data_IF_956212633965
#
_entry.id   IF_956212633965
#
_cell.length_a   1.000
_cell.length_b   1.000
_cell.length_c   1.000
_cell.angle_alpha   90.00
_cell.angle_beta   90.00
_cell.angle_gamma   90.00
#
_symmetry.space_group_name_H-M   'P 1'
#
loop_
_entity.id
_entity.type
_entity.pdbx_description
1 polymer ?
#
# COMPACT_ATOMS: atom_id res chain seq x y z
N UNK A 1 12.55 -3.22 29.04
CA UNK A 1 10.82 -2.83 28.99
C UNK A 1 10.76 -1.55 29.57
N UNK A 2 11.78 -0.71 30.54
CA UNK A 2 11.51 0.57 31.14
C UNK A 2 11.81 1.67 30.87
N UNK A 3 11.63 1.98 29.37
CA UNK A 3 11.44 3.19 28.81
C UNK A 3 10.05 3.28 27.82
N UNK A 4 9.07 2.92 28.65
CA UNK A 4 7.35 3.14 27.76
C UNK A 4 7.39 4.59 27.58
N UNK A 5 7.70 5.25 26.45
CA UNK A 5 7.01 6.68 26.07
C UNK A 5 6.96 7.44 27.30
N UNK A 6 7.86 8.66 27.42
CA UNK A 6 7.21 9.95 27.88
C UNK A 6 5.94 10.70 27.43
N UNK A 7 5.66 11.15 26.02
CA UNK A 7 5.82 12.03 24.96
C UNK A 7 4.71 11.24 24.03
N UNK A 8 3.96 10.25 24.15
CA UNK A 8 2.84 9.95 23.27
C UNK A 8 3.09 9.43 21.44
N UNK A 9 4.79 9.70 21.51
CA UNK A 9 5.31 9.71 19.78
C UNK A 9 6.33 8.67 19.91
N UNK A 10 5.49 7.17 19.47
CA UNK A 10 6.21 6.19 19.04
C UNK A 10 7.73 6.08 19.92
N UNK A 11 7.56 5.93 21.11
CA UNK A 11 8.65 5.45 21.83
C UNK A 11 9.73 4.67 20.87
N UNK A 12 10.34 3.79 22.21
CA UNK A 12 11.40 2.36 21.67
C UNK A 12 10.83 1.53 21.11
N UNK A 13 9.80 1.53 20.45
CA UNK A 13 9.14 0.73 19.48
C UNK A 13 9.40 1.17 18.05
N UNK A 14 9.43 2.10 17.99
CA UNK A 14 9.82 2.60 16.50
C UNK A 14 11.18 3.63 16.76
N UNK A 15 12.24 3.17 15.56
CA UNK A 15 13.27 3.61 15.07
C UNK A 15 14.47 3.97 16.10
N UNK A 16 14.37 3.53 17.34
CA UNK A 16 15.49 3.63 18.46
C UNK A 16 16.70 2.99 18.03
N UNK A 17 17.88 3.61 18.79
CA UNK A 17 19.23 3.16 18.56
C UNK A 17 19.30 1.95 18.54
N UNK A 18 18.67 0.79 19.36
CA UNK A 18 19.07 -0.51 19.69
C UNK A 18 18.95 -0.89 18.54
N UNK A 19 17.67 -0.60 17.59
CA UNK A 19 17.43 -1.23 16.79
C UNK A 19 18.42 -1.61 15.24
N UNK A 20 19.42 -0.71 14.86
CA UNK A 20 20.02 -1.09 14.27
C UNK A 20 21.23 -1.71 14.67
N UNK A 21 21.61 -2.17 16.23
CA UNK A 21 22.23 -3.19 16.52
C UNK A 21 21.75 -4.75 16.50
N UNK A 22 19.96 -5.08 16.58
CA UNK A 22 19.72 -5.77 16.77
C UNK A 22 19.30 -6.57 15.05
N UNK A 23 18.99 -5.33 14.12
CA UNK A 23 18.90 -6.03 12.85
C UNK A 23 20.82 -6.22 12.36
N UNK A 24 21.77 -5.67 12.49
CA UNK A 24 22.66 -6.22 12.89
C UNK A 24 22.88 -7.64 13.50
N UNK A 25 22.72 -7.67 14.25
CA UNK A 25 22.72 -9.18 14.92
C UNK A 25 22.16 -10.21 14.12
N UNK A 26 20.73 -9.86 13.72
CA UNK A 26 20.22 -10.76 13.37
C UNK A 26 20.43 -10.85 11.92
N UNK A 27 20.88 -9.73 11.52
CA UNK A 27 21.51 -10.34 9.70
C UNK A 27 22.96 -10.90 9.76
N UNK A 28 23.90 -10.93 11.10
CA UNK A 28 24.57 -11.93 10.82
C UNK A 28 24.50 -13.45 11.55
N UNK A 29 23.86 -13.51 12.49
CA UNK A 29 23.40 -14.75 12.66
C UNK A 29 22.10 -15.16 12.20
N UNK A 30 21.42 -14.88 10.70
CA UNK A 30 20.71 -15.97 10.11
C UNK A 30 20.88 -15.58 9.01
N UNK A 31 19.92 -14.54 7.89
CA UNK A 31 20.27 -14.87 6.65
C UNK A 31 21.65 -13.81 6.08
N UNK A 32 22.14 -12.79 6.46
CA UNK A 32 23.65 -12.28 5.94
C UNK A 32 24.91 -12.64 5.30
N UNK A 33 24.97 -14.52 5.49
CA UNK A 33 25.75 -15.31 4.57
C UNK A 33 25.11 -15.46 3.48
N UNK A 34 23.89 -15.01 3.01
CA UNK A 34 23.23 -15.90 1.70
C UNK A 34 22.59 -14.36 1.21
N UNK A 35 23.01 -14.95 -0.28
CA UNK A 35 23.37 -13.82 -1.35
C UNK A 35 21.63 -13.56 -1.97
N UNK A 36 20.76 -14.60 -1.05
CA UNK A 36 19.28 -14.85 -2.05
C UNK A 36 18.36 -14.95 -1.05
N UNK A 37 19.04 -14.18 0.13
CA UNK A 37 17.75 -13.65 0.60
C UNK A 37 17.32 -12.34 1.05
N UNK A 38 16.34 -11.96 0.64
CA UNK A 38 15.75 -10.02 0.48
C UNK A 38 14.56 -10.20 1.63
N UNK A 39 15.29 -8.89 2.57
CA UNK A 39 14.52 -8.93 3.68
C UNK A 39 14.20 -7.28 3.59
N UNK A 40 12.88 -7.10 4.13
CA UNK A 40 12.33 -6.13 4.09
C UNK A 40 11.24 -5.30 5.44
N UNK A 41 12.18 -4.39 5.43
CA UNK A 41 11.19 -3.58 7.01
C UNK A 41 9.98 -2.41 6.85
N UNK A 42 8.74 -2.66 7.18
CA UNK A 42 7.88 -2.06 7.75
C UNK A 42 8.03 -0.70 8.33
N UNK A 43 8.41 0.63 8.38
CA UNK A 43 9.23 1.17 8.76
C UNK A 43 8.25 2.60 9.02
N UNK A 44 7.47 2.67 9.82
CA UNK A 44 6.17 3.88 9.59
C UNK A 44 7.14 5.31 10.43
N UNK A 45 7.08 6.28 9.98
CA UNK A 45 7.31 7.61 10.40
C UNK A 45 8.91 7.65 10.12
N UNK A 46 9.71 6.27 9.38
CA UNK A 46 11.05 6.53 9.09
C UNK A 46 11.24 7.95 7.93
N UNK A 47 12.44 8.63 8.22
CA UNK A 47 13.12 9.58 7.41
C UNK A 47 13.81 9.13 6.01
N UNK A 48 14.27 9.83 5.48
CA UNK A 48 15.24 9.11 4.50
C UNK A 48 16.52 9.13 4.77
N UNK A 49 16.98 9.64 6.27
CA UNK A 49 18.33 9.34 6.35
C UNK A 49 18.28 7.98 7.39
N UNK A 50 16.81 8.00 8.06
CA UNK A 50 16.70 6.36 8.71
C UNK A 50 16.94 5.42 7.76
N UNK A 51 15.72 5.16 6.50
CA UNK A 51 16.08 4.48 5.45
C UNK A 51 17.41 4.04 4.67
N UNK A 52 18.16 5.21 4.32
CA UNK A 52 19.89 5.25 4.05
C UNK A 52 20.36 4.16 4.90
N UNK A 53 19.99 4.55 6.29
CA UNK A 53 21.01 3.57 7.47
C UNK A 53 20.29 2.25 7.41
N UNK A 54 19.01 1.67 7.40
CA UNK A 54 17.86 0.88 7.28
C UNK A 54 18.74 -0.17 6.05
N UNK A 55 19.48 0.51 4.70
CA UNK A 55 18.71 -0.15 3.83
C UNK A 55 19.90 0.14 2.66
N UNK A 56 21.36 1.15 3.34
CA UNK A 56 22.45 0.80 2.41
C UNK A 56 23.26 -0.78 2.76
N UNK A 57 23.23 -1.27 1.75
CA UNK A 57 24.18 -2.66 1.42
C UNK A 57 25.46 -2.41 2.84
N UNK A 58 26.38 -1.74 3.02
CA UNK A 58 26.57 -0.79 3.93
C UNK A 58 26.74 -1.65 5.39
N UNK A 59 25.66 -0.70 5.86
CA UNK A 59 24.83 -1.29 7.37
C UNK A 59 24.34 -2.55 7.75
N UNK A 60 24.42 -3.68 6.67
CA UNK A 60 24.18 -4.84 6.69
C UNK A 60 23.62 -5.19 7.68
N UNK A 61 21.48 -4.36 7.29
CA UNK A 61 20.34 -4.85 7.99
C UNK A 61 19.59 -5.28 7.31
N UNK A 62 18.73 -4.51 6.16
CA UNK A 62 17.67 -4.99 5.29
C UNK A 62 18.63 -4.57 3.95
N UNK A 63 17.12 -5.19 3.13
CA UNK A 63 17.83 -5.04 1.41
C UNK A 63 16.73 -3.66 0.91
N UNK A 64 15.80 -3.53 1.87
CA UNK A 64 14.68 -2.11 1.71
C UNK A 64 13.90 -1.99 2.98
N UNK A 65 13.35 -0.89 2.98
CA UNK A 65 11.80 -0.64 3.44
C UNK A 65 10.89 -0.37 2.58
N UNK A 66 9.82 -0.07 3.38
CA UNK A 66 8.63 0.50 3.18
C UNK A 66 7.95 2.15 3.72
N UNK A 67 8.13 3.02 3.02
CA UNK A 67 8.31 3.89 3.42
C UNK A 67 6.57 4.77 3.63
N UNK A 68 5.81 5.14 4.43
CA UNK A 68 4.82 5.53 4.66
C UNK A 68 4.28 7.00 4.55
N UNK A 69 5.52 7.72 4.08
CA UNK A 69 5.03 9.30 3.56
C UNK A 69 4.12 9.64 2.56
N UNK A 70 4.06 8.69 1.58
CA UNK A 70 2.79 8.31 0.12
C UNK A 70 2.00 8.18 1.03
N UNK A 71 2.20 6.93 1.82
CA UNK A 71 0.86 6.32 2.42
C UNK A 71 -0.51 7.51 3.20
N UNK A 72 0.55 8.45 3.70
CA UNK A 72 -0.03 9.66 4.57
C UNK A 72 -0.52 10.61 3.96
N UNK A 73 -0.48 11.31 2.46
CA UNK A 73 -0.51 12.15 1.80
C UNK A 73 -1.97 12.97 1.94
N UNK A 74 -2.58 12.31 1.78
CA UNK A 74 -4.19 12.64 2.41
C UNK A 74 -5.06 12.63 3.55
N UNK A 75 -3.74 12.26 4.87
CA UNK A 75 -3.72 12.18 5.67
C UNK A 75 -4.60 10.95 6.59
N UNK A 76 -5.10 9.84 6.13
CA UNK A 76 -5.23 8.86 6.27
C UNK A 76 -4.03 8.31 7.15
N UNK A 77 -4.26 8.10 8.17
CA UNK A 77 -3.96 7.44 9.52
C UNK A 77 -4.26 6.50 10.48
N UNK A 78 -3.64 5.58 10.87
CA UNK A 78 -4.69 5.07 11.98
C UNK A 78 -5.30 5.93 13.14
N UNK A 79 -6.56 6.32 13.35
CA UNK A 79 -6.98 7.14 13.82
C UNK A 79 -7.89 8.07 13.41
N UNK A 80 -6.88 8.32 12.23
CA UNK A 80 -7.27 9.78 11.28
C UNK A 80 -8.48 9.50 10.20
N UNK A 81 -9.56 9.85 10.59
CA UNK A 81 -10.69 9.11 9.12
C UNK A 81 -11.33 10.82 8.70
N UNK A 82 -10.59 11.63 8.62
CA UNK A 82 -10.87 12.60 7.35
C UNK A 82 -9.62 13.09 7.03
N UNK A 83 -9.79 12.16 5.68
CA UNK A 83 -9.18 12.22 4.68
C UNK A 83 -9.17 13.96 4.24
N UNK A 84 -7.86 14.64 4.19
CA UNK A 84 -7.45 15.96 3.55
C UNK A 84 -7.39 15.60 2.35
N UNK A 85 -7.76 16.73 1.27
CA UNK A 85 -7.34 17.08 0.19
C UNK A 85 -5.63 17.22 -0.01
N UNK A 86 -5.14 16.36 -1.00
CA UNK A 86 -3.91 16.58 -1.64
C UNK A 86 -3.30 16.88 -3.24
N UNK A 87 -2.73 17.93 -3.61
CA UNK A 87 -2.16 18.57 -4.76
C UNK A 87 -1.42 17.67 -5.55
N UNK A 88 -1.49 18.04 -6.62
CA UNK A 88 -0.56 16.87 -7.52
C UNK A 88 1.51 17.88 -7.04
N UNK A 89 1.25 18.64 -6.87
CA UNK A 89 2.38 19.27 -6.56
C UNK A 89 2.94 18.39 -5.06
N UNK A 90 1.86 17.93 -4.37
CA UNK A 90 2.71 17.60 -2.88
C UNK A 90 2.65 16.39 -3.44
N UNK A 91 2.28 15.28 -3.99
CA UNK A 91 2.44 14.17 -4.51
C UNK A 91 3.56 13.58 -5.23
N UNK A 92 4.35 14.84 -6.18
CA UNK A 92 4.85 14.92 -6.82
C UNK A 92 6.68 15.43 -5.75
N UNK A 93 6.62 16.20 -4.98
CA UNK A 93 7.36 16.07 -3.99
C UNK A 93 7.70 15.19 -3.23
N UNK A 94 6.72 14.51 -3.03
CA UNK A 94 7.40 13.26 -2.38
C UNK A 94 7.80 11.84 -3.01
N UNK A 95 7.21 12.01 -4.40
CA UNK A 95 7.83 11.29 -5.25
C UNK A 95 9.74 11.22 -5.55
N UNK A 96 10.13 12.83 -5.52
CA UNK A 96 11.01 12.90 -6.12
C UNK A 96 12.26 13.44 -4.39
N UNK A 97 12.13 13.60 -3.31
CA UNK A 97 12.06 13.06 -1.79
C UNK A 97 12.79 11.83 -1.76
N UNK A 98 11.96 10.81 -2.12
CA UNK A 98 12.47 9.29 -2.07
C UNK A 98 13.37 9.45 -2.63
N UNK A 99 12.67 9.31 -4.27
CA UNK A 99 13.62 8.73 -5.38
C UNK A 99 14.72 9.37 -5.20
N UNK A 100 14.79 10.44 -4.71
CA UNK A 100 16.41 11.19 -5.09
C UNK A 100 17.46 10.85 -3.67
N UNK A 101 16.66 11.07 -2.73
CA UNK A 101 17.09 10.66 -1.33
C UNK A 101 17.57 9.20 -1.33
N UNK A 102 17.44 8.28 -2.03
CA UNK A 102 17.84 6.88 -1.81
C UNK A 102 18.50 6.65 -3.34
N UNK A 103 18.95 7.56 -3.86
CA UNK A 103 19.63 7.37 -5.00
C UNK A 103 20.83 6.70 -4.98
N UNK A 104 21.79 7.49 -4.10
CA UNK A 104 23.20 6.52 -3.86
C UNK A 104 22.99 5.51 -2.46
N UNK A 105 22.17 5.68 -1.76
CA UNK A 105 22.34 4.87 -0.67
C UNK A 105 21.09 4.37 -0.36
N UNK A 106 20.72 2.85 0.07
CA UNK A 106 19.27 2.73 0.42
C UNK A 106 18.18 1.88 -1.02
N UNK A 107 17.36 1.02 -0.64
CA UNK A 107 16.54 1.26 -1.49
C UNK A 107 14.93 1.18 -1.40
N UNK A 108 14.18 1.56 -2.34
CA UNK A 108 12.60 1.59 -2.26
C UNK A 108 12.28 0.64 -2.53
N UNK A 109 11.14 0.01 -1.72
CA UNK A 109 10.05 -0.39 -2.03
C UNK A 109 8.68 0.23 -2.52
N UNK A 110 8.74 0.30 -3.59
CA UNK A 110 7.46 0.83 -4.20
C UNK A 110 6.08 0.10 -4.46
N UNK A 111 4.92 0.92 -3.34
CA UNK A 111 3.85 0.52 -3.39
C UNK A 111 2.55 1.40 -3.49
N UNK A 112 1.62 1.20 -3.88
CA UNK A 112 0.32 1.70 -3.73
C UNK A 112 -0.76 1.17 -2.61
N UNK A 113 -0.26 0.57 -1.87
CA UNK A 113 -1.29 0.05 -1.45
C UNK A 113 -1.04 -1.34 -0.51
N UNK A 114 -1.23 -1.87 0.48
CA UNK A 114 -1.28 -2.83 1.41
C UNK A 114 -2.59 -3.63 2.01
N UNK A 115 -2.21 -4.40 3.02
CA UNK A 115 -3.62 -4.68 4.18
C UNK A 115 -4.30 -3.78 5.26
N UNK A 116 -3.41 -2.82 5.07
CA UNK A 116 -3.94 -1.85 5.79
C UNK A 116 -4.51 -0.65 5.14
N UNK A 117 -4.64 -0.45 4.11
CA UNK A 117 -5.09 0.89 2.93
C UNK A 117 -6.48 0.51 2.70
N UNK A 118 -7.26 1.13 2.09
CA UNK A 118 -8.15 1.09 0.59
C UNK A 118 -7.61 0.94 -0.43
N UNK A 119 -8.46 0.12 -1.45
CA UNK A 119 -8.02 -0.21 -2.67
C UNK A 119 -7.47 0.63 -3.29
N UNK A 120 -6.31 0.82 -3.71
CA UNK A 120 -5.68 1.95 -4.83
C UNK A 120 -6.72 2.92 -5.83
N UNK A 121 -6.89 1.91 -6.62
CA UNK A 121 -7.65 3.01 -7.49
C UNK A 121 -9.20 3.81 -6.89
N UNK A 122 -9.87 3.12 -5.84
CA UNK A 122 -10.79 3.63 -5.01
C UNK A 122 -10.13 5.09 -4.07
N UNK A 123 -8.78 5.25 -3.76
CA UNK A 123 -8.08 6.00 -2.80
C UNK A 123 -7.67 7.19 -3.85
N UNK A 124 -6.83 6.61 -4.80
CA UNK A 124 -5.84 7.28 -5.04
C UNK A 124 -5.65 7.82 -7.01
N UNK A 125 -6.96 7.08 -7.39
CA UNK A 125 -8.24 7.14 -9.23
C UNK A 125 -9.17 7.35 -9.23
N UNK A 126 -9.95 6.70 -10.15
CA UNK A 126 -10.95 7.44 -10.45
C UNK A 126 -11.74 5.79 -10.41
N UNK A 127 -12.41 5.09 -9.46
CA UNK A 127 -12.94 3.74 -9.74
C UNK A 127 -14.50 3.57 -10.44
N UNK A 128 -14.51 4.56 -11.15
CA UNK A 128 -15.76 4.88 -11.56
C UNK A 128 -16.05 4.57 -12.72
N UNK A 129 -16.29 3.22 -13.89
CA UNK A 129 -16.81 3.30 -14.94
C UNK A 129 -16.93 5.03 -15.52
N UNK A 130 -16.19 4.56 -17.10
CA UNK A 130 -15.55 4.00 -17.72
C UNK A 130 -13.78 4.28 -17.61
N UNK A 131 -13.65 4.90 -16.28
CA UNK A 131 -12.20 5.37 -15.81
C UNK A 131 -11.40 4.77 -15.15
N UNK A 132 -12.25 3.53 -14.36
CA UNK A 132 -10.92 2.99 -13.04
C UNK A 132 -10.39 2.42 -13.87
N UNK A 133 -10.03 1.69 -15.18
CA UNK A 133 -9.33 0.72 -15.82
C UNK A 133 -8.03 1.27 -15.76
N UNK A 134 -8.46 2.79 -16.53
CA UNK A 134 -7.26 3.61 -17.12
C UNK A 134 -6.74 4.63 -16.09
N UNK A 135 -7.37 4.91 -14.56
CA UNK A 135 -6.41 5.09 -13.51
C UNK A 135 -5.90 3.88 -13.08
N UNK A 136 -6.41 2.93 -13.06
CA UNK A 136 -5.21 1.96 -12.53
C UNK A 136 -4.18 1.63 -13.46
N UNK A 137 -4.79 2.04 -14.85
CA UNK A 137 -3.18 1.62 -15.31
C UNK A 137 -1.86 2.90 -15.06
N UNK A 138 -2.79 4.24 -15.32
CA UNK A 138 -1.70 5.17 -14.67
C UNK A 138 -1.00 4.91 -13.83
N UNK A 139 -1.73 4.57 -12.50
CA UNK A 139 -0.71 4.59 -11.07
C UNK A 139 0.06 3.34 -11.38
N UNK A 140 0.16 2.25 -12.10
CA UNK A 140 0.91 1.25 -12.69
C UNK A 140 2.20 1.48 -13.03
N UNK A 141 1.51 2.69 -14.48
CA UNK A 141 3.05 2.94 -14.77
C UNK A 141 3.62 3.85 -14.11
N UNK A 142 3.09 4.95 -13.29
CA UNK A 142 3.77 5.81 -12.12
C UNK A 142 4.83 4.92 -10.98
N UNK A 143 4.59 3.95 -10.95
CA UNK A 143 4.96 2.63 -9.82
C UNK A 143 5.85 1.96 -10.79
N UNK A 144 5.31 1.17 -12.09
CA UNK A 144 6.49 0.61 -12.59
C UNK A 144 7.50 1.30 -13.57
N UNK A 145 7.42 2.41 -13.42
CA UNK A 145 8.47 3.43 -13.78
C UNK A 145 9.69 4.33 -12.61
N UNK A 146 9.57 4.07 -11.48
CA UNK A 146 10.70 4.22 -10.24
C UNK A 146 11.66 3.40 -10.12
N UNK A 147 12.75 3.96 -9.47
CA UNK A 147 13.63 3.55 -9.63
C UNK A 147 13.55 2.66 -7.80
N UNK A 148 13.73 1.18 -7.37
CA UNK A 148 13.42 0.48 -6.42
C UNK A 148 12.33 -0.70 -6.80
N UNK A 149 11.87 -1.62 -5.59
CA UNK A 149 11.51 -2.89 -6.06
C UNK A 149 10.11 -2.61 -6.27
N UNK A 150 9.19 -2.75 -6.87
CA UNK A 150 7.36 -2.26 -6.96
C UNK A 150 7.03 -3.63 -6.48
N UNK A 151 6.10 -3.74 -5.40
CA UNK A 151 4.93 -4.27 -4.39
C UNK A 151 3.39 -4.24 -5.28
N UNK A 152 2.84 -5.26 -5.95
CA UNK A 152 1.80 -4.99 -6.46
C UNK A 152 0.62 -5.80 -5.13
N UNK A 153 -0.28 -5.40 -4.64
CA UNK A 153 -1.08 -5.78 -3.52
C UNK A 153 -2.15 -6.42 -4.43
N UNK A 154 -2.47 -7.41 -3.84
CA UNK A 154 -3.33 -8.91 -4.38
C UNK A 154 -4.58 -7.90 -4.85
N UNK A 155 -5.15 -7.71 -6.43
CA UNK A 155 -6.09 -7.59 -7.01
C UNK A 155 -5.83 -6.13 -7.23
N UNK A 156 -4.91 -5.52 -7.17
CA UNK A 156 -4.28 -4.21 -8.08
C UNK A 156 -4.83 -4.09 -8.72
N UNK A 157 -3.78 -5.87 -9.80
CA UNK A 157 -3.48 -6.41 -11.03
C UNK A 157 -4.89 -6.77 -11.97
N UNK A 158 -5.89 -6.32 -11.12
CA UNK A 158 -7.09 -6.91 -11.99
C UNK A 158 -8.22 -5.35 -11.69
N UNK A 159 -7.52 -4.11 -10.92
CA UNK A 159 -8.09 -3.26 -10.26
C UNK A 159 -9.52 -3.26 -9.45
N UNK A 160 -9.73 -4.20 -8.38
CA UNK A 160 -10.24 -4.22 -6.98
C UNK A 160 -10.36 -2.86 -6.88
N UNK A 161 -11.85 -2.75 -6.41
CA UNK A 161 -12.17 -1.38 -5.87
C UNK A 161 -12.78 -1.48 -4.10
N UNK A 162 -12.63 -0.26 -3.82
CA UNK A 162 -13.70 -1.04 -2.28
C UNK A 162 -15.05 -1.30 -2.43
N UNK A 163 -15.32 -1.96 -1.73
CA UNK A 163 -16.54 -2.39 -1.33
C UNK A 163 -17.61 -1.22 -1.30
N UNK A 164 -18.66 -1.39 -1.97
CA UNK A 164 -19.76 -0.56 -1.85
C UNK A 164 -20.99 -1.58 -0.68
N UNK A 165 -22.07 -1.07 -0.40
CA UNK A 165 -23.41 -1.23 0.07
C UNK A 165 -22.77 -1.73 1.53
N UNK A 166 -21.84 -1.89 2.44
CA UNK A 166 -21.54 -2.66 3.46
C UNK A 166 -22.81 -1.85 4.36
N UNK A 167 -23.13 -2.51 5.56
CA UNK A 167 -23.66 -2.07 6.72
C UNK A 167 -22.13 -2.13 7.87
N UNK A 168 -22.47 -0.91 9.15
CA UNK A 168 -21.68 -0.89 9.94
C UNK A 168 -20.94 -2.22 10.55
N UNK A 169 -22.30 -3.03 10.51
CA UNK A 169 -21.77 -4.34 11.21
C UNK A 169 -21.05 -5.17 10.40
N UNK A 170 -20.99 -4.96 8.97
CA UNK A 170 -20.41 -5.77 8.64
C UNK A 170 -19.07 -5.33 8.62
N UNK A 171 -18.27 -4.96 8.75
CA UNK A 171 -16.96 -4.14 8.86
C UNK A 171 -16.32 -5.20 10.04
N UNK A 172 -15.58 -5.55 9.93
CA UNK A 172 -14.83 -6.71 10.64
C UNK A 172 -13.31 -6.07 11.45
N UNK A 173 -12.56 -4.86 10.78
CA UNK A 173 -11.54 -4.29 11.26
C UNK A 173 -11.71 -3.31 12.25
N UNK A 174 -10.81 -3.78 13.70
CA UNK A 174 -11.22 -3.38 14.85
C UNK A 174 -10.87 -1.72 14.86
N UNK A 175 -10.51 -1.15 13.90
CA UNK A 175 -10.61 0.53 13.95
C UNK A 175 -11.79 0.97 13.12
N UNK A 176 -12.20 0.57 12.20
CA UNK A 176 -13.19 0.54 11.97
C UNK A 176 -14.70 0.69 12.82
N UNK A 177 -14.41 -0.62 13.48
CA UNK A 177 -15.95 -1.32 14.97
C UNK A 177 -15.45 0.08 15.97
N UNK A 178 -14.08 0.26 16.02
CA UNK A 178 -14.08 1.56 16.99
C UNK A 178 -14.27 3.03 16.92
N UNK A 179 -13.88 3.33 15.71
CA UNK A 179 -14.50 4.77 14.87
C UNK A 179 -16.22 4.34 15.06
N UNK A 180 -16.82 3.58 14.71
CA UNK A 180 -18.36 3.40 14.35
C UNK A 180 -18.94 3.50 15.74
N UNK A 181 -18.15 3.13 16.65
CA UNK A 181 -18.66 2.99 18.14
C UNK A 181 -18.55 4.73 18.76
N UNK A 182 -17.82 5.49 18.58
CA UNK A 182 -17.23 6.63 19.19
C UNK A 182 -17.93 7.55 18.26
N UNK A 183 -18.16 7.34 17.27
CA UNK A 183 -18.90 8.30 16.35
C UNK A 183 -20.84 8.39 16.62
N UNK A 184 -21.18 7.09 17.07
CA UNK A 184 -22.18 6.73 17.50
C UNK A 184 -22.36 7.46 19.33
N UNK A 185 -21.38 7.32 19.71
CA UNK A 185 -21.79 7.90 21.08
C UNK A 185 -21.50 9.35 21.24
N UNK A 186 -20.88 10.01 19.85
CA UNK A 186 -20.96 11.59 19.58
C UNK A 186 -22.14 11.88 18.85
N UNK A 187 -23.07 10.95 18.96
CA UNK A 187 -24.26 11.12 18.53
C UNK A 187 -24.18 11.48 16.73
N UNK A 188 -23.10 11.19 16.04
CA UNK A 188 -23.63 11.52 14.21
C UNK A 188 -24.72 10.38 13.64
N UNK A 189 -25.29 10.71 12.77
CA UNK A 189 -25.85 10.32 12.05
C UNK A 189 -25.07 9.33 11.23
N UNK A 190 -25.68 7.95 11.33
CA UNK A 190 -25.49 6.46 10.75
C UNK A 190 -24.95 6.51 9.58
N UNK A 191 -25.68 7.51 8.58
CA UNK A 191 -25.30 7.69 6.91
C UNK A 191 -23.92 8.38 7.14
N UNK A 192 -23.77 9.30 8.10
CA UNK A 192 -22.08 9.79 7.90
C UNK A 192 -21.33 8.92 8.00
N UNK A 193 -21.85 8.12 8.82
CA UNK A 193 -20.39 7.31 9.76
C UNK A 193 -20.38 6.47 8.73
N UNK A 194 -21.39 5.59 8.18
CA UNK A 194 -21.16 4.84 6.74
C UNK A 194 -20.12 5.36 5.96
N UNK A 195 -20.21 6.75 5.48
CA UNK A 195 -19.49 7.67 4.50
C UNK A 195 -18.27 7.06 4.60
N UNK A 196 -17.70 7.39 5.89
CA UNK A 196 -16.14 7.54 6.54
C UNK A 196 -15.76 6.14 6.28
N UNK A 197 -16.70 4.64 6.62
CA UNK A 197 -16.07 4.35 6.60
C UNK A 197 -15.78 3.21 5.27
N UNK A 198 -17.22 3.52 4.24
CA UNK A 198 -16.83 2.86 2.82
C UNK A 198 -15.78 3.85 2.16
N UNK A 199 -15.37 5.04 2.56
CA UNK A 199 -13.58 5.78 2.44
C UNK A 199 -12.62 4.76 2.68
N UNK A 200 -12.59 4.89 4.21
CA UNK A 200 -11.73 4.67 5.15
C UNK A 200 -10.91 3.21 5.48
N UNK A 201 -12.13 2.23 5.00
CA UNK A 201 -11.68 1.47 6.34
C UNK A 201 -10.61 0.29 5.40
N UNK A 202 -10.17 -0.05 6.46
CA UNK A 202 -8.97 -1.26 5.94
C UNK A 202 -9.49 -2.64 5.33
N UNK A 203 -10.86 -3.00 5.68
CA UNK A 203 -11.44 -4.31 5.55
C UNK A 203 -11.47 -4.08 3.82
N UNK A 204 -11.66 -2.61 3.33
CA UNK A 204 -11.94 -2.71 1.50
C UNK A 204 -10.21 -3.47 1.00
N UNK A 205 -9.48 -3.74 1.52
CA UNK A 205 -7.99 -4.70 0.82
C UNK A 205 -7.94 -5.70 1.47
N UNK A 206 -8.97 -6.51 2.57
CA UNK A 206 -8.90 -7.36 3.10
C UNK A 206 -9.86 -8.33 2.64
N UNK A 207 -11.13 -8.01 2.00
CA UNK A 207 -12.27 -8.91 1.34
C UNK A 207 -11.72 -9.76 0.16
N UNK A 208 -12.23 -11.04 0.35
CA UNK A 208 -12.22 -11.94 -0.41
C UNK A 208 -11.49 -11.20 -2.39
N UNK A 209 -10.24 -12.41 -1.93
CA UNK A 209 -9.79 -11.64 -4.13
C UNK A 209 -10.91 -12.63 -5.15
N UNK A 210 -11.14 -11.92 -5.83
CA UNK A 210 -11.92 -11.95 -6.89
C UNK A 210 -11.62 -12.92 -7.87
N UNK A 211 -11.77 -13.92 -7.79
CA UNK A 211 -11.14 -15.05 -8.70
C UNK A 211 -11.97 -15.20 -10.07
N UNK A 212 -13.55 -15.58 -10.23
CA UNK A 212 -14.11 -15.68 -10.85
C UNK A 212 -15.98 -15.52 -10.76
N UNK A 213 -16.54 -15.12 -11.40
CA UNK A 213 -18.20 -14.91 -11.68
C UNK A 213 -19.19 -16.02 -10.68
N UNK A 214 -18.38 -16.40 -10.08
CA UNK A 214 -19.44 -17.61 -9.16
C UNK A 214 -19.29 -17.27 -7.95
N UNK A 215 -20.58 -18.13 -7.43
CA UNK A 215 -20.66 -18.02 -5.98
C UNK A 215 -19.29 -17.58 -5.05
N UNK A 216 -19.40 -16.40 -4.25
CA UNK A 216 -18.30 -15.81 -3.09
C UNK A 216 -16.80 -15.64 -3.96
N UNK A 217 -16.92 -15.26 -5.24
CA UNK A 217 -16.16 -14.70 -6.10
C UNK A 217 -15.05 -15.74 -6.51
N UNK A 218 -15.28 -17.34 -6.57
CA UNK A 218 -14.61 -18.79 -6.98
C UNK A 218 -13.23 -18.49 -5.51
N UNK A 219 -13.86 -17.60 -4.28
CA UNK A 219 -12.73 -17.66 -3.50
C UNK A 219 -12.97 -18.90 -2.56
N UNK A 220 -13.64 -19.10 -2.06
CA UNK A 220 -14.25 -20.60 -1.37
C UNK A 220 -15.23 -21.04 -1.47
N UNK A 221 -15.65 -22.46 -1.36
CA UNK A 221 -16.79 -23.12 -0.98
C UNK A 221 -17.96 -23.23 0.13
N UNK A 222 -17.10 -22.35 1.33
CA UNK A 222 -17.51 -22.32 2.59
C UNK A 222 -18.04 -20.78 2.27
N UNK A 223 -18.61 -20.28 3.78
CA UNK A 223 -18.82 -19.06 4.14
C UNK A 223 -17.69 -18.46 4.47
N UNK A 224 -17.25 -17.37 3.26
CA UNK A 224 -16.27 -16.17 3.50
C UNK A 224 -15.99 -15.36 5.15
N UNK A 225 -15.04 -15.69 5.93
CA UNK A 225 -14.95 -14.67 6.71
C UNK A 225 -15.28 -13.17 6.58
N UNK A 226 -15.15 -12.47 5.94
CA UNK A 226 -16.00 -11.16 5.39
C UNK A 226 -16.11 -11.58 3.80
N UNK A 227 -17.76 -10.21 3.81
CA UNK A 227 -18.11 -10.41 2.48
C UNK A 227 -17.58 -9.69 1.50
N UNK A 228 -17.69 -10.36 0.34
CA UNK A 228 -17.12 -10.47 -1.07
C UNK A 228 -17.67 -8.67 -1.74
N UNK A 229 -17.02 -8.20 -2.85
CA UNK A 229 -17.17 -7.33 -3.62
C UNK A 229 -18.19 -7.51 -4.10
N UNK A 230 -19.24 -6.85 -4.13
CA UNK A 230 -20.66 -7.13 -5.30
C UNK A 230 -20.09 -6.97 -6.67
N UNK A 231 -19.16 -6.24 -6.95
CA UNK A 231 -18.63 -6.61 -8.19
C UNK A 231 -17.44 -7.59 -8.65
N UNK A 232 -17.53 -8.59 -8.10
CA UNK A 232 -16.68 -9.72 -8.56
C UNK A 232 -17.10 -10.53 -9.92
N UNK A 233 -18.68 -10.65 -10.23
CA UNK A 233 -18.81 -10.68 -11.82
C UNK A 233 -18.15 -10.39 -12.81
N UNK A 234 -18.04 -9.15 -12.63
CA UNK A 234 -17.78 -7.79 -13.51
C UNK A 234 -15.50 -8.19 -13.56
N UNK A 235 -15.53 -7.91 -12.27
CA UNK A 235 -14.50 -7.76 -11.73
C UNK A 235 -13.62 -8.80 -11.62
N UNK A 236 -13.13 -9.77 -12.06
CA UNK A 236 -12.48 -11.10 -11.99
C UNK A 236 -11.43 -11.15 -12.29
N UNK A 237 -10.43 -12.13 -12.11
CA UNK A 237 -9.51 -13.07 -12.36
C UNK A 237 -9.56 -13.71 -13.64
N UNK A 238 -10.53 -14.44 -13.66
CA UNK A 238 -11.02 -14.85 -15.08
C UNK A 238 -11.44 -14.26 -16.16
N UNK A 239 -12.14 -12.79 -15.80
CA UNK A 239 -12.52 -11.98 -17.01
C UNK A 239 -11.37 -11.24 -17.70
N UNK A 240 -10.41 -10.84 -16.34
CA UNK A 240 -9.21 -10.26 -16.75
C UNK A 240 -8.34 -10.92 -17.80
N UNK A 241 -8.47 -12.19 -17.22
CA UNK A 241 -7.07 -13.07 -18.32
C UNK A 241 -8.17 -13.49 -19.95
N UNK A 242 -9.40 -12.93 -19.67
CA UNK A 242 -10.10 -13.16 -21.10
C UNK A 242 -9.73 -12.05 -21.78
N UNK A 243 -9.56 -10.75 -21.63
CA UNK A 243 -9.31 -9.97 -22.10
C UNK A 243 -7.81 -9.24 -22.27
N UNK A 244 -7.50 -9.09 -23.59
CA UNK A 244 -5.74 -9.14 -23.94
C UNK A 244 -5.34 -7.89 -23.32
N UNK A 245 -6.45 -6.82 -23.68
CA UNK A 245 -6.53 -5.23 -23.46
C UNK A 245 -6.70 -4.74 -21.70
N UNK A 246 -6.56 -6.14 -21.15
CA UNK A 246 -7.54 -5.47 -19.47
C UNK A 246 -5.73 -5.34 -18.52
N UNK A 247 -6.66 -4.29 -17.37
CA UNK A 247 -4.93 -4.18 -16.68
C UNK A 247 -4.31 -5.70 -16.25
N UNK A 248 -4.99 -7.29 -16.01
CA UNK A 248 -3.71 -8.06 -15.85
C UNK A 248 -2.80 -7.68 -17.02
N UNK A 249 -3.25 -8.07 -18.05
CA UNK A 249 -1.59 -7.94 -18.85
C UNK A 249 -1.10 -6.70 -19.34
N UNK A 250 -1.58 -5.33 -18.81
CA UNK A 250 -1.02 -4.55 -18.76
C UNK A 250 0.01 -4.69 -17.88
N UNK A 251 -0.25 -5.06 -16.57
CA UNK A 251 0.82 -5.69 -15.61
C UNK A 251 1.87 -6.56 -15.56
N UNK A 252 1.53 -7.53 -16.88
CA UNK A 252 2.27 -7.97 -17.39
C UNK A 252 3.39 -7.62 -18.44
N UNK A 253 2.82 -6.86 -19.10
CA UNK A 253 3.69 -6.00 -20.05
C UNK A 253 5.20 -5.04 -18.89
N UNK A 254 4.01 -4.27 -18.38
CA UNK A 254 5.03 -3.68 -17.53
C UNK A 254 6.42 -4.13 -16.73
N UNK A 255 6.07 -5.29 -15.91
CA UNK A 255 7.26 -5.92 -15.62
C UNK A 255 7.62 -6.81 -16.40
N UNK A 256 7.95 -6.97 -17.74
CA UNK A 256 8.56 -7.36 -18.76
C UNK A 256 9.56 -6.65 -19.32
N UNK A 257 8.66 -5.23 -19.24
CA UNK A 257 9.81 -3.99 -20.13
C UNK A 257 10.72 -3.50 -18.68
N UNK A 258 10.25 -3.77 -17.36
CA UNK A 258 11.00 -3.44 -16.43
C UNK A 258 12.24 -4.28 -15.85
N UNK A 259 12.04 -5.48 -16.30
CA UNK A 259 13.12 -6.64 -16.59
C UNK A 259 13.56 -6.12 -17.32
N UNK A 260 13.61 -5.77 -18.52
CA UNK A 260 14.86 -5.65 -20.13
C UNK A 260 15.11 -4.09 -20.09
N UNK A 261 15.02 -3.62 -18.73
CA UNK A 261 15.28 -2.37 -19.03
C UNK A 261 15.89 -1.64 -17.85
N UNK A 262 17.60 -1.39 -18.09
CA UNK A 262 17.96 -1.17 -16.06
C UNK A 262 17.65 0.54 -15.95
N UNK A 263 17.71 0.79 -16.84
CA UNK A 263 16.66 2.50 -16.65
C UNK A 263 15.92 2.18 -15.91
N UNK A 264 14.91 1.85 -16.00
CA UNK A 264 13.54 1.87 -14.79
C UNK A 264 13.77 1.15 -13.25
N UNK A 265 14.69 0.53 -13.44
CA UNK A 265 15.46 -0.16 -11.68
C UNK A 265 16.37 0.86 -11.60
N UNK A 266 17.46 1.59 -12.21
CA UNK A 266 18.22 1.57 -11.41
C UNK A 266 18.41 3.47 -11.58
N UNK A 267 18.05 3.45 -12.65
CA UNK A 267 18.41 5.07 -13.53
C UNK A 267 17.76 6.50 -12.32
N UNK A 268 18.34 7.29 -12.40
CA UNK A 268 18.57 8.54 -11.79
C UNK A 268 17.15 9.05 -11.86
N UNK A 269 16.61 9.55 -11.54
CA UNK A 269 15.03 10.55 -10.84
C UNK A 269 15.35 11.59 -10.94
N UNK A 270 14.78 12.71 -12.20
CA UNK A 270 14.76 13.78 -12.00
C UNK A 270 12.99 14.33 -12.28
N UNK A 271 12.55 15.42 -11.52
CA UNK A 271 11.47 15.34 -11.60
C UNK A 271 11.67 17.23 -12.73
N UNK A 272 10.31 16.75 -13.54
CA UNK A 272 10.43 17.98 -15.03
C UNK A 272 9.25 19.04 -13.72
N UNK A 273 9.78 20.19 -13.93
CA UNK A 273 8.68 21.04 -13.71
C UNK A 273 7.95 21.87 -14.87
N UNK A 274 7.01 21.96 -14.89
CA UNK A 274 6.12 23.04 -16.61
C UNK A 274 5.02 23.77 -15.66
#
# INVERSE_FOLDING_TARGET
IDNIVKDGHGGNDTHSEQIHTYLMEMNQNTYGKSEQILTVGETGGATVEMAQQYSDPESQELSMIFQFELMGIDGIRSGNWDPKPYTLPQLKQIFEKWQTGLEEKGWNSLFWGNHDFPRVVSRFGNDREPYREKSAKMLAVLLHGMKGTPYIYQGEEIGMTNVSGLRIEDYQDIESVNFAEDRKKEGWEEEKIRTYLARNSRDHARTPMQWNAEKHAGFTAGTPWMAENQNYEEINVENSRKNPDSLFYFYQKLIALRRKNDTLVYGDFRLIEE
#
